data_IF_558117199673
#
_entry.id   IF_558117199673
#
_cell.length_a   1.000
_cell.length_b   1.000
_cell.length_c   1.000
_cell.angle_alpha   90.00
_cell.angle_beta   90.00
_cell.angle_gamma   90.00
#
_symmetry.space_group_name_H-M   'P 1'
#
loop_
_entity.id
_entity.type
_entity.pdbx_description
1 polymer ?
#
# COMPACT_ATOMS: atom_id res chain seq x y z
N UNK A 1 49.51 -5.05 -8.03
CA UNK A 1 48.31 -4.94 -7.99
C UNK A 1 48.10 -4.13 -9.04
N UNK A 2 46.76 -4.05 -9.99
CA UNK A 2 46.55 -3.34 -11.01
C UNK A 2 45.33 -2.99 -10.95
N UNK A 3 45.15 -2.51 -11.80
CA UNK A 3 44.19 -1.23 -11.89
C UNK A 3 42.94 -2.28 -12.56
N UNK A 4 42.93 -3.65 -13.77
CA UNK A 4 42.35 -4.31 -14.03
C UNK A 4 41.60 -4.52 -12.51
N UNK A 5 42.35 -5.57 -11.66
CA UNK A 5 41.73 -6.04 -10.24
C UNK A 5 40.94 -5.53 -10.05
N UNK A 6 40.70 -3.89 -9.72
CA UNK A 6 40.39 -3.13 -9.31
C UNK A 6 39.06 -2.59 -9.85
N UNK A 7 39.19 -2.52 -10.82
CA UNK A 7 37.84 -2.72 -11.86
C UNK A 7 37.02 -3.73 -11.62
N UNK A 8 37.56 -4.86 -12.15
CA UNK A 8 36.75 -6.07 -12.04
C UNK A 8 36.29 -5.97 -10.98
N UNK A 9 36.76 -5.65 -9.29
CA UNK A 9 35.83 -5.48 -8.18
C UNK A 9 34.84 -4.58 -8.18
N UNK A 10 35.36 -3.66 -8.68
CA UNK A 10 33.77 -2.37 -8.85
C UNK A 10 33.15 -3.00 -9.22
N UNK A 11 33.05 -3.36 -11.03
CA UNK A 11 32.10 -3.75 -11.48
C UNK A 11 31.27 -5.00 -11.07
N UNK A 12 31.74 -5.60 -10.29
CA UNK A 12 31.31 -7.00 -9.32
C UNK A 12 30.35 -6.45 -8.53
N UNK A 13 30.98 -5.27 -7.38
CA UNK A 13 30.01 -4.60 -6.80
C UNK A 13 29.00 -4.25 -6.92
N UNK A 14 29.21 -3.22 -8.63
CA UNK A 14 28.22 -2.58 -8.73
C UNK A 14 26.94 -3.59 -9.23
N UNK A 15 27.52 -4.64 -10.02
CA UNK A 15 26.49 -5.24 -10.35
C UNK A 15 25.73 -5.91 -9.06
N UNK A 16 26.43 -6.20 -7.97
CA UNK A 16 25.54 -6.68 -6.93
C UNK A 16 24.45 -5.58 -6.37
N UNK A 17 24.96 -4.34 -6.48
CA UNK A 17 24.24 -3.56 -6.04
C UNK A 17 22.91 -3.21 -7.01
N UNK A 18 23.31 -3.18 -8.69
CA UNK A 18 22.12 -3.07 -9.38
C UNK A 18 21.07 -4.19 -9.25
N UNK A 19 21.67 -5.27 -8.88
CA UNK A 19 20.55 -6.66 -8.51
C UNK A 19 19.79 -6.46 -7.51
N UNK A 20 20.53 -5.73 -6.25
CA UNK A 20 19.15 -5.58 -5.18
C UNK A 20 18.57 -4.41 -5.51
N UNK A 21 18.87 -3.12 -5.70
CA UNK A 21 17.93 -2.21 -6.28
C UNK A 21 17.05 -2.79 -7.04
N UNK A 22 17.38 -3.43 -8.20
CA UNK A 22 16.33 -4.38 -8.68
C UNK A 22 15.22 -4.85 -7.60
N UNK A 23 15.83 -6.01 -7.10
CA UNK A 23 15.15 -6.55 -6.30
C UNK A 23 14.33 -5.49 -5.31
N UNK A 24 14.48 -4.45 -5.27
CA UNK A 24 13.69 -3.68 -4.13
C UNK A 24 12.30 -3.10 -4.77
N UNK A 25 12.88 -2.94 -6.05
CA UNK A 25 12.18 -1.82 -7.03
C UNK A 25 10.63 -2.95 -6.67
N UNK A 26 11.39 -4.35 -7.50
CA UNK A 26 10.23 -5.80 -7.47
C UNK A 26 9.29 -5.56 -5.98
N UNK A 27 9.74 -5.31 -5.08
CA UNK A 27 9.33 -5.28 -3.15
C UNK A 27 8.44 -4.94 -3.55
N UNK A 28 8.88 -2.90 -3.94
CA UNK A 28 8.23 -1.47 -3.69
C UNK A 28 7.05 -1.63 -4.34
N UNK A 29 7.27 -2.37 -5.52
CA UNK A 29 5.87 -2.54 -6.52
C UNK A 29 4.88 -3.37 -5.79
N UNK A 30 5.11 -4.40 -5.56
CA UNK A 30 4.03 -5.41 -4.67
C UNK A 30 3.83 -5.03 -3.49
N UNK A 31 4.50 -4.57 -2.43
CA UNK A 31 3.60 -3.47 -1.16
C UNK A 31 2.72 -2.10 -1.97
N UNK A 32 3.18 -1.73 -2.58
CA UNK A 32 2.41 -0.50 -2.88
C UNK A 32 0.96 -1.21 -3.54
N UNK A 33 0.95 -2.26 -4.61
CA UNK A 33 0.06 -2.80 -5.04
C UNK A 33 -0.72 -3.77 -3.78
N UNK A 34 -0.62 -3.97 -2.66
CA UNK A 34 -1.49 -4.47 -1.63
C UNK A 34 -1.75 -3.27 -0.61
N UNK A 35 -1.10 -2.11 -0.61
CA UNK A 35 -1.37 -1.04 -0.13
C UNK A 35 -2.62 -0.66 -0.63
N UNK A 36 -2.54 -0.57 -1.94
CA UNK A 36 -3.52 -0.01 -2.31
C UNK A 36 -5.24 -0.48 -2.77
N UNK A 37 -4.77 -2.37 -2.40
CA UNK A 37 -5.60 -3.00 -2.41
C UNK A 37 -6.36 -2.93 -0.64
N UNK A 38 -5.33 -2.77 0.07
CA UNK A 38 -6.04 -2.87 1.75
C UNK A 38 -6.48 -1.04 1.71
N UNK A 39 -6.52 -0.26 1.35
CA UNK A 39 -7.35 0.66 0.81
C UNK A 39 -8.57 0.82 0.74
N UNK A 40 -8.48 -0.04 -0.70
CA UNK A 40 -9.81 -0.44 -1.32
C UNK A 40 -10.96 -0.79 -0.53
N UNK A 41 -9.93 -1.76 0.07
CA UNK A 41 -10.82 -2.32 1.29
C UNK A 41 -11.44 -1.90 2.36
N UNK A 42 -10.60 -0.85 2.67
CA UNK A 42 -10.76 0.08 4.23
C UNK A 42 -12.46 0.85 3.61
N UNK A 43 -11.49 1.61 2.52
CA UNK A 43 -12.83 2.66 1.84
C UNK A 43 -14.03 1.66 1.59
N UNK A 44 -14.24 0.47 1.62
CA UNK A 44 -15.29 -0.33 0.93
C UNK A 44 -16.09 -0.61 2.48
N UNK A 45 -15.63 -0.77 3.25
CA UNK A 45 -15.81 -1.03 4.91
C UNK A 45 -16.60 -0.12 5.72
N UNK A 46 -15.61 1.24 4.97
CA UNK A 46 -16.26 2.33 5.56
C UNK A 46 -17.81 2.85 5.04
N UNK A 47 -17.67 2.52 3.76
CA UNK A 47 -19.25 2.45 3.38
C UNK A 47 -20.12 1.65 3.76
N UNK A 48 -19.96 0.19 3.70
CA UNK A 48 -21.07 -0.47 4.12
C UNK A 48 -21.09 0.01 6.05
N UNK A 49 -20.55 0.52 6.71
CA UNK A 49 -20.55 0.98 8.09
C UNK A 49 -21.23 1.90 8.05
N UNK A 50 -21.35 3.12 6.96
CA UNK A 50 -22.24 4.59 7.09
C UNK A 50 -23.31 3.58 6.43
N UNK A 51 -23.87 2.72 5.73
CA UNK A 51 -24.88 2.20 5.52
C UNK A 51 -25.30 1.92 6.87
N UNK A 52 -25.07 1.15 7.52
CA UNK A 52 -25.63 0.43 8.55
C UNK A 52 -26.19 2.05 9.15
N UNK A 53 -25.52 2.65 9.64
CA UNK A 53 -25.63 3.93 10.70
C UNK A 53 -26.44 4.92 10.42
N UNK A 54 -27.08 4.70 8.96
CA UNK A 54 -27.84 5.41 8.62
C UNK A 54 -29.13 4.73 9.10
N UNK A 55 -29.39 5.30 10.02
CA UNK A 55 -31.31 4.75 9.88
C UNK A 55 -32.07 5.89 10.22
N UNK A 56 -31.77 5.73 10.43
CA UNK A 56 -32.20 6.93 10.98
C UNK A 56 -32.75 8.25 10.37
N UNK A 57 -32.70 8.22 9.98
CA UNK A 57 -32.28 8.45 9.38
C UNK A 57 -32.22 9.40 9.64
N UNK A 58 -32.18 9.12 9.37
CA UNK A 58 -31.57 9.94 9.02
C UNK A 58 -31.07 9.95 8.97
N UNK A 59 -31.76 10.42 9.35
CA UNK A 59 -31.14 10.73 8.89
C UNK A 59 -30.88 10.55 8.78
N UNK A 60 -32.08 11.03 9.74
CA UNK A 60 -31.92 11.22 9.82
C UNK A 60 -30.95 11.45 10.07
N UNK A 61 -32.13 11.68 10.49
CA UNK A 61 -31.76 11.46 10.67
C UNK A 61 -31.46 11.29 11.01
N UNK A 62 -32.25 11.30 12.13
CA UNK A 62 -32.25 11.30 11.93
C UNK A 62 -31.67 11.01 12.25
N UNK A 63 -32.78 11.40 12.63
CA UNK A 63 -33.03 10.88 12.66
C UNK A 63 -32.70 10.06 12.96
N UNK A 64 -33.30 10.21 13.53
CA UNK A 64 -32.99 9.89 13.53
C UNK A 64 -33.07 9.17 13.92
N UNK A 65 -33.28 8.85 14.43
CA UNK A 65 -33.17 7.91 14.74
C UNK A 65 -33.03 7.50 14.77
N UNK A 66 -33.90 7.53 15.07
CA UNK A 66 -33.74 6.21 15.30
C UNK A 66 -33.00 5.77 15.93
N UNK A 67 -33.20 6.20 16.51
CA UNK A 67 -32.58 5.06 16.79
C UNK A 67 -32.31 4.91 15.92
N UNK A 68 -32.12 4.71 16.70
CA UNK A 68 -31.54 4.61 16.09
C UNK A 68 -31.24 4.07 15.85
N UNK A 69 -31.13 4.22 16.54
CA UNK A 69 -30.55 4.00 15.86
C UNK A 69 -29.64 3.72 15.89
#
# INVERSE_FOLDING_TARGET
MNESARFETIETKLAHVEHTVNALSDVIARQQRELDAARARLLHLAERLAGFEVPQGASGSAEEKPPHY
#
